data_IF_857248415677
#
_entry.id   IF_857248415677
#
_cell.length_a   1.000
_cell.length_b   1.000
_cell.length_c   1.000
_cell.angle_alpha   90.00
_cell.angle_beta   90.00
_cell.angle_gamma   90.00
#
_symmetry.space_group_name_H-M   'P 1'
#
loop_
_entity.id
_entity.type
_entity.pdbx_description
1 polymer ?
#
# COMPACT_ATOMS: atom_id res chain seq x y z
N UNK A 1 23.28 0.09 -4.64
CA UNK A 1 22.70 -0.35 -3.11
C UNK A 1 21.16 -1.19 -3.30
N UNK A 2 20.86 -1.94 -2.80
CA UNK A 2 19.81 -2.51 -2.91
C UNK A 2 18.51 -1.38 -2.91
N UNK A 3 17.34 -1.75 -3.85
CA UNK A 3 16.04 -0.78 -3.64
C UNK A 3 15.39 -1.21 -2.45
N UNK A 4 15.14 -0.56 -1.49
CA UNK A 4 13.64 -0.34 -0.57
C UNK A 4 12.35 -0.63 -1.02
N UNK A 5 11.64 -1.59 -1.05
CA UNK A 5 10.26 -1.72 -0.76
C UNK A 5 9.50 -1.63 0.36
N UNK A 6 8.44 -0.66 0.44
CA UNK A 6 7.48 -0.55 1.72
C UNK A 6 6.10 -1.59 1.23
N UNK A 7 6.13 -1.94 2.26
CA UNK A 7 4.83 -2.99 1.64
C UNK A 7 4.15 -2.35 3.22
N UNK A 8 2.43 -2.04 2.54
CA UNK A 8 1.90 -1.01 3.91
C UNK A 8 0.74 -2.55 4.32
N UNK A 9 0.46 -2.98 5.35
CA UNK A 9 -0.34 -3.32 5.98
C UNK A 9 -0.93 -2.75 6.73
N UNK A 10 -2.30 -3.37 6.67
CA UNK A 10 -3.69 -3.04 7.42
C UNK A 10 -4.45 -3.49 7.78
N UNK A 11 -5.26 -3.62 9.26
CA UNK A 11 -5.94 -4.73 9.93
C UNK A 11 -6.93 -5.40 9.03
N UNK A 12 -6.91 -7.10 8.60
CA UNK A 12 -7.37 -7.72 8.10
C UNK A 12 -6.82 -7.69 6.42
N UNK A 13 -5.41 -7.37 6.59
CA UNK A 13 -4.61 -7.39 5.19
C UNK A 13 -4.96 -8.83 4.37
N UNK A 14 -4.21 -8.86 3.32
CA UNK A 14 -4.67 -10.41 2.34
C UNK A 14 -3.66 -11.08 2.53
N UNK A 15 -3.40 -12.25 2.89
CA UNK A 15 -2.36 -12.86 3.38
C UNK A 15 -1.76 -13.35 2.28
N UNK A 16 -2.16 -13.58 0.92
CA UNK A 16 -2.14 -14.26 -0.50
C UNK A 16 -1.37 -13.23 -1.19
N UNK A 17 -1.48 -11.94 -1.01
CA UNK A 17 -1.09 -10.35 -1.93
C UNK A 17 0.12 -9.85 -2.04
N UNK A 18 1.11 -10.08 -0.90
CA UNK A 18 2.19 -9.82 -0.71
C UNK A 18 3.22 -10.65 -0.63
N UNK A 19 3.28 -11.82 -0.77
CA UNK A 19 3.85 -13.26 -1.02
C UNK A 19 4.87 -13.31 -2.17
N UNK A 20 4.26 -13.35 -3.27
CA UNK A 20 4.93 -13.20 -4.22
C UNK A 20 5.89 -12.11 -4.63
N UNK A 21 5.39 -10.89 -4.30
CA UNK A 21 6.00 -9.77 -4.74
C UNK A 21 7.05 -9.24 -3.95
N UNK A 22 7.10 -9.93 -2.49
CA UNK A 22 8.14 -9.26 -1.38
C UNK A 22 9.33 -10.25 -1.76
N UNK A 23 9.05 -12.03 -1.97
CA UNK A 23 9.36 -13.04 -2.03
C UNK A 23 10.12 -12.74 -3.10
N UNK A 24 10.14 -12.83 -4.18
CA UNK A 24 10.31 -12.80 -5.24
C UNK A 24 11.50 -10.70 -5.75
N UNK A 25 10.72 -9.92 -5.12
CA UNK A 25 11.76 -9.08 -4.66
C UNK A 25 12.86 -9.05 -4.18
N UNK A 26 13.27 -10.06 -2.68
CA UNK A 26 13.86 -10.05 -1.94
C UNK A 26 14.84 -10.98 -2.84
N UNK A 27 14.34 -12.15 -2.89
CA UNK A 27 15.58 -13.23 -3.15
C UNK A 27 15.93 -13.55 -4.89
N UNK A 28 15.28 -12.74 -5.83
CA UNK A 28 15.69 -12.96 -6.95
C UNK A 28 16.54 -11.31 -7.86
N UNK A 29 15.31 -10.53 -7.04
CA UNK A 29 16.37 -8.86 -7.19
C UNK A 29 17.18 -8.44 -6.36
N UNK A 30 17.27 -8.48 -5.35
CA UNK A 30 18.16 -7.81 -3.93
C UNK A 30 17.62 -7.05 -3.17
N UNK A 31 16.48 -7.06 -3.78
CA UNK A 31 15.80 -5.59 -3.25
C UNK A 31 15.42 -5.71 -1.33
N UNK A 32 15.37 -4.63 -0.52
CA UNK A 32 15.01 -4.52 0.49
C UNK A 32 13.82 -4.76 0.60
N UNK A 33 12.87 -5.35 1.81
CA UNK A 33 11.27 -5.54 1.88
C UNK A 33 11.07 -4.86 3.64
N UNK A 34 10.36 -3.79 3.37
CA UNK A 34 10.18 -2.82 4.72
C UNK A 34 8.87 -3.17 5.00
N UNK A 35 8.29 -3.86 5.95
CA UNK A 35 6.95 -3.47 6.86
C UNK A 35 6.39 -2.96 7.25
N UNK A 36 5.21 -1.96 6.77
CA UNK A 36 4.71 -1.03 7.33
C UNK A 36 3.67 -0.83 7.79
N UNK A 37 2.92 -0.57 9.03
CA UNK A 37 1.38 -0.27 9.40
C UNK A 37 0.79 1.15 9.27
N UNK A 38 -0.35 1.21 10.06
CA UNK A 38 -0.55 2.84 9.83
C UNK A 38 0.44 3.51 11.11
N UNK A 39 -0.06 2.81 12.07
CA UNK A 39 1.14 4.08 13.33
C UNK A 39 2.07 2.97 14.14
N UNK A 40 2.90 1.94 12.76
CA UNK A 40 3.95 0.88 13.85
C UNK A 40 3.46 -0.10 14.36
N UNK A 41 2.56 0.01 15.03
CA UNK A 41 1.59 -1.09 16.14
C UNK A 41 1.74 -2.45 14.44
N UNK A 42 1.47 -3.64 15.64
CA UNK A 42 0.86 -4.91 15.14
C UNK A 42 -0.55 -4.80 14.27
N UNK A 43 -0.78 -5.76 13.13
CA UNK A 43 -1.94 -5.66 12.46
C UNK A 43 -2.04 -7.94 12.42
N UNK A 44 -3.53 -7.92 12.09
CA UNK A 44 -3.71 -9.23 12.04
C UNK A 44 -4.13 -9.16 10.17
N UNK A 45 -3.70 -10.58 10.00
CA UNK A 45 -4.26 -10.91 8.36
C UNK A 45 -5.53 -11.55 8.19
N UNK A 46 -5.75 -11.32 7.19
CA UNK A 46 -7.49 -12.23 7.60
C UNK A 46 -7.16 -13.81 7.81
N UNK A 47 -6.32 -14.26 7.68
CA UNK A 47 -6.19 -15.77 7.73
C UNK A 47 -5.48 -15.74 9.67
N UNK A 48 -5.37 -15.14 10.26
CA UNK A 48 -5.80 -14.66 11.72
C UNK A 48 -4.10 -14.53 11.89
N UNK A 49 -3.19 -14.60 11.29
CA UNK A 49 -1.65 -14.38 11.79
C UNK A 49 -0.97 -12.66 11.89
N UNK A 50 -0.36 -12.72 12.96
CA UNK A 50 -0.32 -11.46 13.40
C UNK A 50 1.37 -10.98 12.34
N UNK A 51 1.19 -9.87 12.34
CA UNK A 51 2.30 -8.96 12.00
C UNK A 51 2.92 -7.98 12.60
N UNK A 52 4.19 -8.18 12.99
CA UNK A 52 4.52 -7.04 13.48
C UNK A 52 5.25 -6.29 12.31
N UNK A 53 5.39 -4.90 12.06
CA UNK A 53 5.42 -4.12 11.43
C UNK A 53 7.24 -3.69 11.73
N UNK A 54 8.26 -2.80 10.46
CA UNK A 54 9.15 -2.30 10.83
C UNK A 54 9.32 -0.78 11.42
N UNK A 55 8.21 -0.60 10.79
CA UNK A 55 7.92 0.90 11.12
C UNK A 55 6.20 1.20 10.49
N UNK A 56 6.44 2.44 11.46
CA UNK A 56 4.88 3.56 11.15
C UNK A 56 5.01 3.97 9.03
N UNK A 57 3.26 3.33 8.74
CA UNK A 57 3.53 4.24 7.20
C UNK A 57 3.06 6.01 7.08
N UNK A 58 4.40 6.40 7.40
CA UNK A 58 3.94 7.82 7.63
C UNK A 58 5.43 8.57 7.09
N UNK A 59 5.39 9.49 6.57
CA UNK A 59 6.76 10.34 6.01
C UNK A 59 7.54 10.35 6.74
N UNK A 60 7.87 10.69 7.85
CA UNK A 60 8.85 10.73 8.65
C UNK A 60 9.69 9.24 8.71
N UNK A 61 10.93 9.24 8.52
CA UNK A 61 11.53 7.58 9.11
C UNK A 61 11.41 6.76 7.71
N UNK A 62 10.59 7.62 6.63
CA UNK A 62 10.39 6.58 5.19
C UNK A 62 11.23 7.14 3.79
N UNK A 63 11.98 8.10 3.94
CA UNK A 63 12.95 8.74 2.83
C UNK A 63 13.55 8.20 2.39
N UNK A 64 13.95 6.66 2.67
CA UNK A 64 14.49 5.62 2.07
C UNK A 64 13.92 5.01 1.40
N UNK A 65 12.17 4.47 1.44
CA UNK A 65 11.91 3.52 0.37
C UNK A 65 11.80 4.77 -1.33
N UNK A 66 12.39 3.19 -1.95
CA UNK A 66 12.11 3.40 -3.38
C UNK A 66 10.69 3.22 -4.32
N UNK A 67 10.07 2.57 -3.14
CA UNK A 67 8.87 1.81 -3.79
C UNK A 67 8.20 1.54 -2.67
N UNK A 68 6.73 1.75 -2.79
CA UNK A 68 5.76 1.72 -2.14
C UNK A 68 4.47 0.66 -2.37
N UNK A 69 4.05 -0.81 -1.73
CA UNK A 69 2.95 -1.57 -2.47
C UNK A 69 1.99 -1.64 -1.08
N UNK A 70 0.97 -0.87 -1.33
CA UNK A 70 -0.56 -1.35 -0.56
C UNK A 70 -0.76 -2.69 -0.78
N UNK A 71 -1.51 -3.17 0.41
CA UNK A 71 -1.47 -4.26 0.62
C UNK A 71 -3.10 -4.46 0.97
N UNK A 72 -3.82 -5.22 0.10
CA UNK A 72 -5.05 -5.26 0.18
C UNK A 72 -5.75 -5.85 1.47
N UNK A 73 -6.99 -5.02 1.37
CA UNK A 73 -7.81 -5.71 2.85
C UNK A 73 -9.18 -4.92 2.80
N UNK A 74 -10.59 -5.84 3.14
CA UNK A 74 -11.64 -5.17 3.01
C UNK A 74 -12.03 -3.81 3.59
N UNK A 75 -11.11 -3.44 4.90
CA UNK A 75 -10.93 -1.96 5.64
C UNK A 75 -10.34 -1.03 4.78
N UNK A 76 -10.00 -0.87 3.82
CA UNK A 76 -9.89 -0.07 2.48
C UNK A 76 -11.13 0.58 1.88
N UNK A 77 -12.21 -0.40 1.62
CA UNK A 77 -13.50 0.06 1.54
C UNK A 77 -14.02 1.16 2.42
N UNK A 78 -13.74 0.92 3.62
CA UNK A 78 -14.57 1.22 4.84
C UNK A 78 -13.99 3.13 5.31
N UNK A 79 -15.28 3.91 5.44
CA UNK A 79 -14.40 5.27 5.55
C UNK A 79 -14.01 5.00 6.78
N UNK A 80 -13.80 4.40 7.46
CA UNK A 80 -12.52 4.62 8.80
C UNK A 80 -11.49 3.97 8.34
N UNK A 81 -11.17 3.46 6.94
CA UNK A 81 -9.86 3.27 6.44
C UNK A 81 -8.26 4.05 6.66
N UNK A 82 -7.26 3.37 7.47
CA UNK A 82 -6.11 4.86 7.73
C UNK A 82 -5.96 5.76 6.66
N UNK A 83 -5.24 6.59 6.64
CA UNK A 83 -4.86 7.74 5.77
C UNK A 83 -3.39 7.39 5.72
N UNK A 84 -3.48 6.90 4.33
CA UNK A 84 -1.75 6.64 4.12
C UNK A 84 -1.29 7.57 2.81
N UNK A 85 -2.16 8.21 2.68
CA UNK A 85 -2.07 9.50 1.36
C UNK A 85 -0.74 9.96 1.73
N UNK A 86 -0.12 10.70 3.24
CA UNK A 86 1.09 11.41 3.12
C UNK A 86 2.29 10.60 2.47
N UNK A 87 2.40 9.59 2.93
CA UNK A 87 3.57 8.61 2.39
C UNK A 87 3.35 8.36 0.83
N UNK A 88 1.95 7.31 0.32
CA UNK A 88 1.72 7.61 -1.01
C UNK A 88 2.70 8.94 -1.76
N UNK A 89 2.36 10.22 -1.60
CA UNK A 89 2.10 11.13 -2.09
C UNK A 89 3.84 11.52 -2.01
N UNK A 90 4.71 11.31 -1.31
CA UNK A 90 5.96 11.51 -0.67
C UNK A 90 6.66 10.78 -1.30
N UNK A 91 6.38 9.23 -1.64
CA UNK A 91 7.48 8.55 -2.57
C UNK A 91 7.12 8.88 -3.82
N UNK A 92 6.10 8.68 -4.28
CA UNK A 92 5.74 9.38 -5.54
C UNK A 92 6.32 10.81 -6.03
N UNK A 93 6.13 11.48 -5.39
CA UNK A 93 6.55 13.19 -5.33
C UNK A 93 8.02 13.05 -5.53
N UNK A 94 8.56 12.27 -5.24
CA UNK A 94 10.59 12.27 -5.32
C UNK A 94 10.84 10.84 -6.74
N UNK A 95 9.50 10.78 -7.23
CA UNK A 95 9.91 9.74 -8.70
C UNK A 95 10.08 8.29 -7.86
N UNK A 96 9.46 7.96 -6.47
CA UNK A 96 9.63 6.47 -6.37
C UNK A 96 8.48 5.87 -6.93
N UNK A 97 8.27 4.56 -7.14
CA UNK A 97 6.81 3.89 -7.81
C UNK A 97 5.56 3.48 -6.61
N UNK A 98 5.01 3.79 -6.74
CA UNK A 98 3.86 3.71 -6.09
C UNK A 98 3.22 2.62 -6.62
N UNK A 99 2.59 1.54 -5.63
CA UNK A 99 1.56 0.65 -6.44
C UNK A 99 0.24 0.22 -5.28
N UNK A 100 -0.62 -0.57 -5.55
CA UNK A 100 -2.10 -0.80 -4.91
C UNK A 100 -2.37 -2.31 -5.45
N UNK A 101 -2.33 -3.64 -4.26
CA UNK A 101 -3.19 -4.86 -4.60
C UNK A 101 -4.63 -4.66 -4.70
N UNK A 102 -5.61 -5.15 -5.43
CA UNK A 102 -6.71 -5.05 -4.87
C UNK A 102 -6.97 -3.82 -4.36
N UNK A 103 -8.19 -4.19 -3.15
CA UNK A 103 -8.82 -3.21 -2.58
C UNK A 103 -7.54 -2.06 -2.19
N UNK A 104 -6.54 -2.29 -1.91
CA UNK A 104 -5.02 -1.40 -1.78
C UNK A 104 -5.55 -0.25 -2.65
N UNK A 105 -5.98 -0.49 -3.55
CA UNK A 105 -5.81 0.70 -4.98
C UNK A 105 -6.45 1.60 -4.47
N UNK A 106 -7.61 1.69 -3.52
CA UNK A 106 -8.33 2.48 -3.18
C UNK A 106 -7.61 3.73 -2.32
N UNK A 107 -6.65 3.25 -1.39
CA UNK A 107 -5.70 3.77 -0.55
C UNK A 107 -4.75 4.98 -1.73
N UNK A 108 -4.69 4.44 -3.13
CA UNK A 108 -3.69 5.36 -4.25
C UNK A 108 -4.84 6.27 -4.61
N UNK A 109 -6.36 6.07 -5.00
CA UNK A 109 -7.26 6.81 -5.19
C UNK A 109 -7.75 7.72 -4.18
N UNK A 110 -7.62 7.65 -2.90
CA UNK A 110 -7.59 8.06 -1.96
C UNK A 110 -6.40 9.88 -2.01
N UNK A 111 -5.48 9.37 -2.01
CA UNK A 111 -4.30 10.11 -2.53
C UNK A 111 -4.55 10.90 -3.76
N UNK A 112 -5.02 10.89 -4.58
CA UNK A 112 -5.48 10.80 -5.89
C UNK A 112 -4.31 10.91 -6.87
N UNK A 113 -3.76 10.15 -6.52
CA UNK A 113 -2.49 9.20 -7.68
C UNK A 113 -2.72 8.79 -8.95
N UNK A 114 -4.58 8.65 -9.03
CA UNK A 114 -4.78 7.90 -10.23
C UNK A 114 -5.50 9.05 -10.86
N UNK A 115 -5.67 10.38 -10.93
CA UNK A 115 -6.01 11.70 -11.19
C UNK A 115 -5.87 11.82 -13.01
N UNK A 116 -4.35 11.74 -13.11
CA UNK A 116 -3.72 11.94 -14.44
C UNK A 116 -2.80 10.24 -14.80
N UNK A 117 -2.60 9.17 -14.27
CA UNK A 117 -1.99 8.47 -14.52
C UNK A 117 -3.18 7.07 -14.74
N UNK A 118 -2.51 6.24 -15.94
CA UNK A 118 -3.49 4.95 -16.47
C UNK A 118 -3.28 3.78 -15.36
N UNK A 119 -4.19 3.53 -15.01
CA UNK A 119 -4.34 2.65 -14.11
C UNK A 119 -5.46 1.39 -14.01
N UNK A 120 -5.30 -0.19 -13.34
CA UNK A 120 -6.74 -0.54 -12.92
C UNK A 120 -6.98 -0.69 -11.53
N UNK A 121 -8.16 -1.73 -10.91
CA UNK A 121 -8.56 -1.66 -9.76
C UNK A 121 -9.45 -3.14 -10.25
N UNK A 122 -10.09 -3.11 -9.37
CA UNK A 122 -11.38 -4.15 -9.54
C UNK A 122 -12.53 -3.68 -10.44
N UNK A 123 -12.09 -2.49 -11.15
CA UNK A 123 -13.13 -1.49 -12.00
C UNK A 123 -13.21 -0.37 -11.70
N UNK A 124 -13.94 0.81 -12.38
CA UNK A 124 -13.95 1.95 -12.52
C UNK A 124 -14.97 2.12 -11.43
N UNK A 125 -16.42 1.61 -11.64
CA UNK A 125 -17.44 1.80 -11.44
C UNK A 125 -16.94 0.79 -9.50
N UNK A 126 -16.56 0.05 -9.73
CA UNK A 126 -16.22 -0.39 -8.16
C UNK A 126 -15.70 0.23 -7.55
N UNK A 127 -14.42 1.46 -8.00
CA UNK A 127 -13.92 2.48 -6.79
C UNK A 127 -14.98 3.77 -6.83
N UNK A 128 -15.72 4.03 -7.74
CA UNK A 128 -17.00 5.11 -7.69
C UNK A 128 -18.00 4.43 -6.58
N UNK A 129 -18.15 3.27 -6.16
CA UNK A 129 -19.19 2.81 -4.62
C UNK A 129 -18.49 3.22 -4.23
N UNK A 130 -17.08 2.59 -3.78
CA UNK A 130 -16.72 3.69 -2.35
C UNK A 130 -15.78 5.10 -2.32
N UNK A 131 -15.92 5.39 -3.62
CA UNK A 131 -14.71 7.21 -3.58
C UNK A 131 -16.19 7.75 -4.59
N UNK A 132 -17.50 8.17 -4.54
CA UNK A 132 -18.13 9.00 -5.55
C UNK A 132 -17.32 10.00 -6.19
N UNK A 133 -16.31 10.56 -5.45
CA UNK A 133 -15.33 11.64 -6.17
C UNK A 133 -14.19 11.30 -6.78
N UNK A 134 -14.28 10.08 -6.96
CA UNK A 134 -12.93 9.30 -7.85
C UNK A 134 -13.05 10.12 -9.54
N UNK A 135 -11.96 10.61 -9.82
CA UNK A 135 -11.94 10.84 -11.23
C UNK A 135 -10.84 10.14 -11.89
N UNK A 136 -10.80 9.62 -12.50
CA UNK A 136 -10.41 8.35 -13.07
C UNK A 136 -10.19 7.63 -14.44
#
# INVERSE_FOLDING_TARGET
MAKKIGFVFIEGFADWEFGLLSGSAVEWFGSDAVALSPDGGPVRSMGGFRLTPDRPATPAGNDDLDAVAVIGSDLWANNEAPDVAPLLTAVAGRGGVVGGICAGTLALARAGLFANADHTSNGPDWIRTHLPDYAG
#
